data_IF_278791646565
#
_entry.id   IF_278791646565
#
_cell.length_a   1.000
_cell.length_b   1.000
_cell.length_c   1.000
_cell.angle_alpha   90.00
_cell.angle_beta   90.00
_cell.angle_gamma   90.00
#
_symmetry.space_group_name_H-M   'P 1'
#
loop_
_entity.id
_entity.type
_entity.pdbx_description
1 polymer ?
#
# COMPACT_ATOMS: atom_id res chain seq x y z
N UNK A 1 8.27 -15.51 61.87
CA UNK A 1 7.26 -15.03 61.23
C UNK A 1 7.48 -13.74 60.38
N UNK A 2 8.25 -13.69 59.34
CA UNK A 2 8.15 -12.51 58.59
C UNK A 2 8.07 -12.94 57.45
N UNK A 3 7.17 -12.25 56.42
CA UNK A 3 6.43 -12.27 55.40
C UNK A 3 7.13 -11.13 54.42
N UNK A 4 8.16 -11.55 53.30
CA UNK A 4 9.17 -10.31 52.68
C UNK A 4 7.70 -10.53 51.02
N UNK A 5 7.52 -9.76 50.58
CA UNK A 5 6.72 -9.62 48.72
C UNK A 5 8.02 -9.65 48.22
N UNK A 6 7.84 -10.43 46.69
CA UNK A 6 8.60 -9.74 45.82
C UNK A 6 8.28 -9.22 45.10
N UNK A 7 9.54 -7.99 44.62
CA UNK A 7 9.31 -6.89 44.29
C UNK A 7 9.11 -7.28 42.67
N UNK A 8 8.43 -6.42 41.99
CA UNK A 8 7.79 -6.81 40.51
C UNK A 8 8.85 -6.58 39.50
N UNK A 9 9.25 -7.22 38.24
CA UNK A 9 9.84 -6.61 37.31
C UNK A 9 9.73 -5.19 36.70
N UNK A 10 10.41 -4.32 36.53
CA UNK A 10 11.01 -2.84 35.92
C UNK A 10 10.55 -3.85 34.63
N UNK A 11 9.03 -3.13 33.91
CA UNK A 11 9.23 -2.97 33.01
C UNK A 11 9.78 -1.90 31.82
N UNK A 12 11.66 -2.44 31.32
CA UNK A 12 11.82 -1.66 29.43
C UNK A 12 11.48 -1.83 28.48
N UNK A 13 10.28 -1.38 28.43
CA UNK A 13 9.62 -1.02 27.39
C UNK A 13 10.53 -0.06 26.33
N UNK A 14 10.64 -0.66 24.98
CA UNK A 14 11.88 -0.55 23.92
C UNK A 14 11.29 0.50 23.23
N UNK A 15 12.18 1.65 22.78
CA UNK A 15 11.94 2.23 21.85
C UNK A 15 12.37 1.53 20.65
N UNK A 16 10.87 1.39 20.44
CA UNK A 16 10.40 0.59 18.92
C UNK A 16 10.23 1.79 17.70
N UNK A 17 11.23 1.54 17.04
CA UNK A 17 10.72 2.57 15.84
C UNK A 17 9.86 2.72 15.17
N UNK A 18 9.13 3.26 14.52
CA UNK A 18 7.58 3.54 13.76
C UNK A 18 7.73 2.54 12.92
N UNK A 19 6.97 1.51 12.96
CA UNK A 19 7.08 0.65 11.74
C UNK A 19 5.66 0.78 10.89
N UNK A 20 5.27 1.09 9.76
CA UNK A 20 3.86 0.55 9.59
C UNK A 20 3.35 -0.45 9.20
N UNK A 21 2.48 -1.04 9.61
CA UNK A 21 1.62 -2.52 9.82
C UNK A 21 0.32 -1.93 9.39
N UNK A 22 -0.19 -2.85 8.08
CA UNK A 22 -1.16 -2.96 8.14
C UNK A 22 -1.92 -4.56 7.92
N UNK A 23 -2.89 -4.22 8.99
CA UNK A 23 -3.51 -5.93 10.07
C UNK A 23 -4.62 -6.16 8.73
N UNK A 24 -4.78 -7.35 8.65
CA UNK A 24 -6.25 -8.04 8.32
C UNK A 24 -6.31 -9.24 9.04
N UNK A 25 -7.99 -9.44 9.38
CA UNK A 25 -8.01 -10.80 10.12
C UNK A 25 -9.58 -10.90 9.23
N UNK A 26 -9.70 -12.35 9.69
CA UNK A 26 -9.14 -13.82 10.12
C UNK A 26 -8.87 -14.59 8.91
N UNK A 27 -8.39 -15.12 8.05
CA UNK A 27 -8.29 -16.25 7.42
C UNK A 27 -6.73 -16.29 6.98
N UNK A 28 -5.47 -16.91 7.63
CA UNK A 28 -4.06 -17.20 7.73
C UNK A 28 -3.91 -15.36 6.05
N UNK A 29 -3.94 -14.49 6.35
CA UNK A 29 -3.36 -13.42 5.93
C UNK A 29 -2.21 -12.93 5.76
N UNK A 30 -1.44 -13.49 5.16
CA UNK A 30 0.33 -12.54 5.43
C UNK A 30 0.64 -11.42 5.57
N UNK A 31 0.59 -10.87 7.06
CA UNK A 31 1.29 -9.12 6.97
C UNK A 31 2.17 -9.26 6.18
N UNK A 32 2.00 -7.77 5.12
CA UNK A 32 3.32 -7.21 4.82
C UNK A 32 4.16 -6.21 5.66
N UNK A 33 5.40 -6.32 5.44
CA UNK A 33 6.03 -5.61 6.32
C UNK A 33 7.29 -5.49 5.93
N UNK A 34 7.25 -4.32 5.37
CA UNK A 34 7.92 -3.36 4.64
C UNK A 34 9.28 -2.69 5.22
N UNK A 35 10.52 -3.26 5.21
CA UNK A 35 11.89 -3.03 5.67
C UNK A 35 11.88 -1.20 5.80
N UNK A 36 12.56 -0.90 7.29
CA UNK A 36 12.67 0.70 7.35
C UNK A 36 14.45 0.24 6.12
N UNK A 37 14.38 1.60 4.91
CA UNK A 37 15.74 1.54 4.45
C UNK A 37 16.88 2.26 5.65
N UNK A 38 18.05 1.67 5.52
CA UNK A 38 18.89 2.15 6.12
C UNK A 38 19.83 3.36 5.26
N UNK A 39 19.45 3.87 3.98
CA UNK A 39 19.75 4.43 3.35
C UNK A 39 18.27 5.48 2.59
N UNK A 40 18.37 6.38 3.55
CA UNK A 40 17.32 7.50 2.79
C UNK A 40 17.86 7.76 1.28
N UNK A 41 17.10 8.23 0.68
CA UNK A 41 16.90 8.70 -0.52
C UNK A 41 17.87 10.26 -0.56
N UNK A 42 18.76 10.36 -1.11
CA UNK A 42 19.67 12.01 -1.57
C UNK A 42 19.76 12.33 -2.76
N UNK A 43 20.06 13.46 -3.09
CA UNK A 43 20.58 14.05 -4.46
C UNK A 43 21.28 12.60 -5.12
N UNK A 44 22.54 12.06 -4.40
CA UNK A 44 23.72 11.62 -4.70
C UNK A 44 23.44 9.90 -5.08
N UNK A 45 22.57 9.80 -4.24
CA UNK A 45 22.05 8.05 -4.21
C UNK A 45 21.23 7.76 -4.90
N UNK A 46 20.48 8.20 -5.70
CA UNK A 46 19.20 8.14 -6.61
C UNK A 46 19.37 6.64 -7.02
N UNK A 47 20.15 6.38 -7.90
CA UNK A 47 20.73 5.51 -8.75
C UNK A 47 20.64 4.31 -7.75
N UNK A 48 21.25 3.57 -6.41
CA UNK A 48 21.58 2.91 -5.95
C UNK A 48 20.35 2.88 -4.52
N UNK A 49 19.50 3.65 -4.59
CA UNK A 49 18.13 3.82 -4.05
C UNK A 49 16.98 3.04 -4.76
N UNK A 50 17.44 3.53 -5.77
CA UNK A 50 16.10 2.78 -6.54
C UNK A 50 16.17 1.68 -7.20
N UNK A 51 17.04 0.71 -7.25
CA UNK A 51 17.39 -0.37 -7.44
C UNK A 51 16.93 -0.61 -6.32
N UNK A 52 17.50 -1.00 -5.18
CA UNK A 52 17.67 -1.53 -3.55
C UNK A 52 15.40 -1.36 -3.65
N UNK A 53 14.89 -0.08 -3.66
CA UNK A 53 14.04 0.07 -3.30
C UNK A 53 13.10 -0.91 -4.61
N UNK A 54 13.10 -0.73 -5.48
CA UNK A 54 12.58 -1.89 -6.81
C UNK A 54 12.89 -3.09 -6.51
N UNK A 55 13.89 -3.41 -5.92
CA UNK A 55 14.18 -4.93 -5.34
C UNK A 55 13.04 -5.50 -4.03
N UNK A 56 13.48 -4.26 -2.77
CA UNK A 56 12.16 -4.76 -2.44
C UNK A 56 10.65 -4.88 -2.65
N UNK A 57 10.47 -4.14 -3.81
CA UNK A 57 9.12 -3.94 -4.32
C UNK A 57 8.80 -5.31 -4.75
N UNK A 58 9.68 -5.89 -5.71
CA UNK A 58 9.83 -7.35 -6.39
C UNK A 58 9.63 -8.39 -5.56
N UNK A 59 10.09 -8.17 -4.36
CA UNK A 59 10.28 -9.05 -3.31
C UNK A 59 8.80 -9.74 -2.71
N UNK A 60 8.21 -8.65 -2.70
CA UNK A 60 6.91 -8.31 -2.07
C UNK A 60 5.95 -8.47 -3.40
N UNK A 61 6.35 -8.46 -4.59
CA UNK A 61 5.15 -8.54 -5.52
C UNK A 61 4.43 -7.00 -5.76
N UNK A 62 4.86 -6.23 -5.01
CA UNK A 62 4.07 -5.05 -5.13
C UNK A 62 4.95 -4.13 -6.26
N UNK A 63 6.29 -4.06 -7.36
CA UNK A 63 6.70 -3.34 -8.56
C UNK A 63 5.55 -2.96 -8.95
N UNK A 64 4.62 -3.49 -9.33
CA UNK A 64 3.54 -3.41 -10.26
C UNK A 64 3.16 -1.98 -10.33
N UNK A 65 2.37 -1.60 -8.90
CA UNK A 65 2.51 -0.23 -8.17
C UNK A 65 3.04 1.17 -8.60
N UNK A 66 4.33 0.94 -8.87
CA UNK A 66 5.10 1.67 -9.14
C UNK A 66 5.20 1.91 -10.18
N UNK A 67 5.26 0.78 -11.27
CA UNK A 67 5.55 0.58 -12.41
C UNK A 67 4.50 1.38 -13.44
N UNK A 68 3.55 0.51 -13.06
CA UNK A 68 2.42 0.33 -13.98
C UNK A 68 1.11 1.31 -13.04
N UNK A 69 0.35 2.32 -14.27
CA UNK A 69 -0.94 2.91 -14.10
C UNK A 69 -2.12 2.28 -13.62
N UNK A 70 -1.73 1.05 -13.81
CA UNK A 70 -2.89 -0.05 -13.91
C UNK A 70 -3.75 0.40 -12.88
N UNK A 71 -4.66 0.84 -12.23
CA UNK A 71 -5.95 0.67 -11.23
C UNK A 71 -6.97 -0.14 -11.79
N UNK A 72 -7.66 -0.72 -10.91
CA UNK A 72 -9.32 -1.42 -11.36
C UNK A 72 -10.20 -0.37 -11.19
N UNK A 73 -11.10 -0.47 -11.71
CA UNK A 73 -12.03 0.20 -11.72
C UNK A 73 -13.00 0.22 -10.36
N UNK A 74 -12.90 1.39 -10.16
CA UNK A 74 -13.99 2.03 -8.30
C UNK A 74 -15.09 1.43 -8.37
N UNK A 75 -15.74 1.14 -9.27
CA UNK A 75 -17.20 0.57 -9.87
C UNK A 75 -17.51 -0.37 -10.56
N UNK A 76 -18.17 -1.59 -10.31
CA UNK A 76 -18.59 -2.82 -11.41
C UNK A 76 -19.96 -2.50 -11.94
N UNK A 77 -20.17 -2.58 -13.08
CA UNK A 77 -21.83 -2.75 -13.15
C UNK A 77 -22.02 -4.52 -12.94
N UNK A 78 -22.93 -4.50 -12.32
CA UNK A 78 -23.34 -6.22 -12.63
C UNK A 78 -24.72 -6.35 -13.50
N UNK A 79 -24.24 -6.97 -14.81
CA UNK A 79 -25.61 -7.49 -15.16
C UNK A 79 -26.31 -8.28 -14.58
N UNK A 80 -27.71 -8.10 -14.42
CA UNK A 80 -28.16 -9.58 -13.44
C UNK A 80 -28.70 -10.10 -14.88
N UNK A 81 -28.23 -12.22 -14.39
CA UNK A 81 -27.85 -12.88 -15.12
C UNK A 81 -29.27 -13.70 -15.36
N UNK A 82 -30.15 -12.92 -16.21
CA UNK A 82 -31.87 -13.53 -15.93
C UNK A 82 -31.64 -15.36 -16.28
N UNK A 83 -31.95 -15.95 -14.93
CA UNK A 83 -32.01 -17.37 -14.94
C UNK A 83 -33.40 -17.56 -15.68
N UNK A 84 -33.43 -17.96 -16.73
CA UNK A 84 -34.71 -18.35 -18.09
C UNK A 84 -35.17 -19.32 -16.92
N UNK A 85 -35.92 -19.01 -16.07
CA UNK A 85 -37.16 -20.45 -15.71
C UNK A 85 -38.27 -19.98 -16.29
N UNK A 86 -38.37 -21.29 -17.20
CA UNK A 86 -39.71 -21.29 -18.77
C UNK A 86 -40.96 -21.77 -17.87
N UNK A 87 -41.71 -20.11 -17.09
CA UNK A 87 -43.09 -20.27 -17.52
C UNK A 87 -43.26 -18.92 -16.90
N UNK A 88 -44.35 -18.11 -17.98
CA UNK A 88 -45.11 -17.15 -17.42
C UNK A 88 -44.51 -15.83 -17.97
N UNK A 89 -44.51 -15.07 -19.03
CA UNK A 89 -44.06 -13.94 -19.41
C UNK A 89 -44.50 -12.81 -18.25
N UNK A 90 -42.96 -12.33 -17.79
CA UNK A 90 -42.75 -11.09 -17.42
C UNK A 90 -41.67 -10.60 -17.67
N UNK A 91 -41.09 -10.09 -18.41
CA UNK A 91 -39.91 -8.92 -19.46
C UNK A 91 -39.44 -7.71 -18.32
N UNK A 92 -39.17 -8.34 -17.19
CA UNK A 92 -38.12 -7.12 -16.16
C UNK A 92 -37.34 -6.55 -16.50
N UNK A 93 -36.92 -5.85 -17.24
CA UNK A 93 -35.72 -5.47 -17.71
C UNK A 93 -34.76 -5.14 -16.32
N UNK A 94 -34.23 -5.66 -15.84
CA UNK A 94 -33.49 -5.49 -14.87
C UNK A 94 -32.38 -4.79 -15.10
N UNK A 95 -32.74 -3.56 -14.55
CA UNK A 95 -31.45 -2.47 -14.29
C UNK A 95 -30.30 -2.52 -13.91
N UNK A 96 -29.05 -2.80 -15.03
CA UNK A 96 -27.44 -2.85 -14.56
C UNK A 96 -27.40 -1.64 -12.89
N UNK A 97 -26.87 -2.55 -12.04
CA UNK A 97 -26.64 -2.27 -10.94
C UNK A 97 -25.09 -1.63 -10.59
N UNK A 98 -25.11 -0.28 -10.45
CA UNK A 98 -23.58 0.43 -9.99
C UNK A 98 -23.23 -0.22 -8.65
N UNK A 99 -22.25 -1.33 -8.72
CA UNK A 99 -21.69 -1.74 -7.20
C UNK A 99 -19.96 -1.67 -7.17
N UNK A 100 -20.01 -1.53 -5.54
CA UNK A 100 -18.44 -1.14 -5.47
C UNK A 100 -17.74 -2.51 -5.31
N UNK A 101 -16.59 -1.59 -6.13
CA UNK A 101 -15.48 -3.00 -6.75
C UNK A 101 -14.92 -3.36 -5.71
N UNK A 102 -15.03 -4.11 -4.87
CA UNK A 102 -13.72 -5.01 -3.35
C UNK A 102 -11.87 -5.20 -3.93
N UNK A 103 -12.08 -5.40 -5.42
CA UNK A 103 -10.54 -5.61 -5.49
C UNK A 103 -10.16 -4.11 -5.88
N UNK A 104 -11.11 -2.64 -6.12
CA UNK A 104 -10.47 -1.71 -5.98
C UNK A 104 -9.90 -1.27 -4.70
N UNK A 105 -10.22 -1.25 -3.83
CA UNK A 105 -10.40 -0.96 -2.19
C UNK A 105 -9.19 -1.97 -1.59
N UNK A 106 -8.73 -3.07 -2.31
CA UNK A 106 -7.69 -3.93 -1.92
C UNK A 106 -6.33 -3.38 -2.87
N UNK A 107 -6.62 -3.15 -3.87
CA UNK A 107 -5.50 -2.48 -4.75
C UNK A 107 -5.47 -0.81 -3.76
N UNK A 108 -6.43 -0.18 -3.82
CA UNK A 108 -5.90 1.22 -2.88
C UNK A 108 -5.23 0.97 -1.50
N UNK A 109 -5.89 0.14 -0.97
CA UNK A 109 -4.99 -0.41 0.64
C UNK A 109 -3.45 -0.77 -0.08
N UNK A 110 -3.25 -1.11 -0.93
CA UNK A 110 -1.74 -1.50 -1.21
C UNK A 110 -1.04 -0.23 -1.55
N UNK A 111 -1.74 0.60 -2.94
CA UNK A 111 -0.85 1.71 -3.57
C UNK A 111 -0.24 3.07 -1.80
N UNK A 112 -1.27 2.88 -1.05
CA UNK A 112 -1.73 4.03 -0.14
C UNK A 112 -0.24 2.94 0.83
N UNK A 113 -0.16 2.02 1.04
CA UNK A 113 0.97 1.34 2.29
C UNK A 113 2.27 2.17 1.36
N UNK A 114 2.42 1.84 0.17
CA UNK A 114 3.47 1.77 -0.49
C UNK A 114 3.86 3.58 -0.72
N UNK A 115 2.83 4.21 -0.97
CA UNK A 115 3.11 5.81 -0.90
C UNK A 115 3.16 6.22 0.46
N UNK A 116 2.66 5.65 1.85
CA UNK A 116 3.28 5.87 2.71
C UNK A 116 4.94 5.67 3.24
N UNK A 117 5.09 4.80 2.57
CA UNK A 117 6.04 3.73 2.93
C UNK A 117 7.66 4.48 1.91
N UNK A 118 7.08 4.68 0.85
CA UNK A 118 7.94 5.72 0.15
C UNK A 118 8.62 6.84 0.50
N UNK A 119 7.45 7.58 1.67
CA UNK A 119 7.69 8.87 2.11
C UNK A 119 8.80 8.90 3.14
N UNK A 120 8.62 7.74 4.11
CA UNK A 120 9.49 7.35 5.01
C UNK A 120 11.00 7.09 4.52
N UNK A 121 10.96 6.82 3.37
CA UNK A 121 12.50 5.84 2.94
C UNK A 121 13.10 7.19 2.23
N UNK A 122 12.52 8.57 2.49
CA UNK A 122 13.17 9.53 1.32
C UNK A 122 13.61 10.47 2.61
N UNK A 123 14.59 11.47 2.28
CA UNK A 123 15.00 12.77 2.89
C UNK A 123 14.03 14.14 2.58
N UNK A 124 13.82 14.82 3.82
CA UNK A 124 12.69 16.00 4.23
C UNK A 124 12.90 16.55 2.95
N UNK A 125 14.31 17.02 2.27
CA UNK A 125 14.25 17.85 1.59
C UNK A 125 13.81 17.29 0.04
N UNK A 126 13.57 16.40 -0.13
CA UNK A 126 12.95 15.38 -1.20
C UNK A 126 11.35 15.38 -0.95
N UNK A 127 10.50 15.24 0.17
CA UNK A 127 9.78 15.16 0.75
C UNK A 127 8.91 15.94 0.26
N UNK A 128 8.66 17.40 0.36
CA UNK A 128 8.08 18.64 -0.35
C UNK A 128 7.67 17.97 -1.67
N UNK A 129 8.21 17.29 -2.78
CA UNK A 129 8.32 17.12 -4.05
C UNK A 129 7.19 15.69 -4.48
N UNK A 130 6.95 15.01 -3.05
CA UNK A 130 5.97 13.99 -2.62
C UNK A 130 4.37 14.43 -2.05
N UNK A 131 4.48 15.56 -1.16
CA UNK A 131 3.50 15.97 -0.77
C UNK A 131 2.02 15.91 -1.43
N UNK A 132 2.12 16.24 -2.68
CA UNK A 132 1.08 16.37 -3.76
C UNK A 132 0.70 15.49 -4.32
N UNK A 133 1.29 14.12 -4.31
CA UNK A 133 1.47 12.53 -4.79
C UNK A 133 0.51 11.49 -4.09
N UNK A 134 -0.74 11.86 -5.30
CA UNK A 134 -2.17 10.07 -4.42
C UNK A 134 -1.74 9.16 -4.90
N UNK A 135 -0.90 8.73 -5.44
CA UNK A 135 -0.37 7.59 -5.58
C UNK A 135 1.05 7.06 -5.63
N UNK A 136 1.43 6.06 -5.30
CA UNK A 136 2.54 5.26 -5.90
C UNK A 136 3.46 5.23 -6.76
N UNK A 137 2.84 5.73 -7.67
CA UNK A 137 3.12 5.43 -9.18
C UNK A 137 3.22 6.68 -9.79
N UNK A 138 2.65 7.91 -9.49
CA UNK A 138 3.05 9.35 -9.16
C UNK A 138 4.41 9.96 -8.33
N UNK A 139 4.06 9.38 -7.17
CA UNK A 139 5.07 9.71 -6.34
C UNK A 139 6.45 9.30 -6.80
N UNK A 140 6.42 8.16 -7.56
CA UNK A 140 8.07 6.95 -8.10
C UNK A 140 8.03 7.93 -9.14
N UNK A 141 7.24 8.14 -10.07
CA UNK A 141 7.16 9.23 -11.25
C UNK A 141 7.95 10.49 -11.24
N UNK A 142 7.20 10.75 -10.10
CA UNK A 142 8.22 12.66 -9.29
C UNK A 142 9.39 12.27 -9.60
N UNK A 143 9.77 11.49 -8.64
CA UNK A 143 11.04 10.84 -8.11
C UNK A 143 11.91 10.87 -9.04
N UNK A 144 11.28 9.91 -10.10
CA UNK A 144 12.27 10.11 -11.65
C UNK A 144 12.52 11.04 -12.40
N UNK A 145 11.74 11.70 -12.57
CA UNK A 145 11.55 13.21 -12.96
C UNK A 145 12.88 14.36 -11.94
N UNK A 146 12.66 14.22 -11.28
CA UNK A 146 13.41 15.04 -10.51
C UNK A 146 14.79 14.67 -10.55
N UNK A 147 15.00 14.01 -10.75
CA UNK A 147 16.56 13.12 -10.86
C UNK A 147 17.00 13.37 -12.06
N UNK A 148 16.31 12.97 -13.53
CA UNK A 148 16.43 13.03 -14.64
C UNK A 148 16.83 14.56 -14.81
N UNK A 149 16.18 15.58 -14.68
CA UNK A 149 16.56 16.98 -14.36
C UNK A 149 17.76 17.62 -14.16
N UNK A 150 18.55 16.92 -13.25
CA UNK A 150 19.81 17.15 -12.87
C UNK A 150 21.19 16.65 -13.13
N UNK A 151 21.01 15.29 -13.79
CA UNK A 151 22.11 14.83 -14.92
C UNK A 151 22.02 15.39 -16.58
#
# INVERSE_FOLDING_TARGET
MVSDLPIGPMATSQNSGNMLSLAKQPTASSIIQLPNLLIKLDINNYSLWKENTLDILKAFSLDSFVLSSNSPTKTITVTPTSITTARESSTTQAQPEITSNPAYEEWRLNDLLILVWLRQIISDPLLGHLTRSSSSYDAWTKLSGCFKCVL
#
